data_IF_666503182125
#
_entry.id   IF_666503182125
#
_cell.length_a   1.000
_cell.length_b   1.000
_cell.length_c   1.000
_cell.angle_alpha   90.00
_cell.angle_beta   90.00
_cell.angle_gamma   90.00
#
_symmetry.space_group_name_H-M   'P 1'
#
loop_
_entity.id
_entity.type
_entity.pdbx_description
1 polymer ?
#
# COMPACT_ATOMS: atom_id res chain seq x y z
N UNK A 1 -4.96 4.01 -24.66
CA UNK A 1 -3.31 4.91 -24.54
C UNK A 1 -2.30 3.66 -24.55
N UNK A 2 -2.11 2.86 -23.78
CA UNK A 2 -1.42 2.07 -23.51
C UNK A 2 -0.96 0.81 -24.54
N UNK A 3 -1.67 0.39 -24.93
CA UNK A 3 -1.89 -0.87 -25.73
C UNK A 3 -1.17 -0.10 -27.31
N UNK A 4 -1.32 1.52 -27.40
CA UNK A 4 -0.64 2.12 -28.61
C UNK A 4 0.45 2.13 -28.02
N UNK A 5 0.96 2.52 -26.75
CA UNK A 5 2.84 2.96 -26.50
C UNK A 5 3.50 1.28 -26.25
N UNK A 6 2.47 0.32 -26.00
CA UNK A 6 3.29 -0.93 -26.11
C UNK A 6 3.61 -1.22 -27.68
N UNK A 7 2.92 -1.09 -28.57
CA UNK A 7 2.79 -1.33 -29.79
C UNK A 7 3.62 -0.60 -30.36
N UNK A 8 4.48 0.39 -30.12
CA UNK A 8 5.16 1.71 -30.87
C UNK A 8 6.47 1.25 -30.12
N UNK A 9 6.58 0.72 -29.00
CA UNK A 9 7.71 0.52 -28.28
C UNK A 9 8.13 -0.96 -28.35
N UNK A 10 7.32 -2.13 -28.68
CA UNK A 10 7.69 -3.05 -28.72
C UNK A 10 7.93 -4.05 -27.62
N UNK A 11 7.29 -3.48 -26.62
CA UNK A 11 7.60 -3.85 -25.27
C UNK A 11 6.02 -3.73 -24.27
N UNK A 12 5.56 -4.90 -23.54
CA UNK A 12 4.92 -5.02 -21.87
C UNK A 12 4.84 -3.86 -21.44
N UNK A 13 3.90 -2.98 -21.20
CA UNK A 13 4.39 -1.80 -20.09
C UNK A 13 3.11 -2.16 -18.65
N UNK A 14 3.46 -1.74 -17.65
CA UNK A 14 2.36 -2.15 -16.30
C UNK A 14 2.61 -0.35 -16.39
N UNK A 15 1.13 0.16 -15.79
CA UNK A 15 0.12 1.14 -15.45
C UNK A 15 -0.09 1.20 -14.15
N UNK A 16 0.51 1.97 -13.56
CA UNK A 16 0.89 2.47 -12.05
C UNK A 16 -0.16 4.06 -12.11
N UNK A 17 -1.03 4.28 -11.31
CA UNK A 17 -2.24 5.33 -11.50
C UNK A 17 -2.11 6.09 -9.80
N UNK A 18 -1.57 7.21 -9.39
CA UNK A 18 -1.94 7.78 -8.95
C UNK A 18 -2.15 9.44 -8.71
N UNK A 19 -2.97 10.47 -7.84
CA UNK A 19 -2.95 9.82 -6.53
C UNK A 19 -4.17 9.35 -6.13
N UNK A 20 -4.69 8.75 -4.51
CA UNK A 20 -5.57 7.62 -4.61
C UNK A 20 -6.43 7.89 -3.74
N UNK A 21 -6.23 9.66 -2.86
CA UNK A 21 -7.19 9.96 -0.96
C UNK A 21 -8.64 9.41 -1.57
N UNK A 22 -9.60 9.75 -2.09
CA UNK A 22 -10.86 9.52 -2.30
C UNK A 22 -11.39 8.66 -3.24
N UNK A 23 -10.69 8.07 -4.37
CA UNK A 23 -10.74 6.80 -4.63
C UNK A 23 -12.23 6.00 -4.54
N UNK A 24 -13.40 6.19 -5.17
CA UNK A 24 -14.53 5.43 -5.10
C UNK A 24 -14.08 4.27 -5.51
N UNK A 25 -14.67 3.26 -5.00
CA UNK A 25 -14.78 1.54 -5.39
C UNK A 25 -15.93 1.29 -6.56
N UNK A 26 -16.87 2.60 -6.89
CA UNK A 26 -17.60 2.64 -8.28
C UNK A 26 -16.86 2.84 -9.20
N UNK A 27 -15.30 3.25 -9.37
CA UNK A 27 -14.65 2.86 -10.75
C UNK A 27 -13.61 1.63 -11.05
N UNK A 28 -14.06 0.65 -9.91
CA UNK A 28 -12.67 -0.69 -9.68
C UNK A 28 -13.11 -1.22 -11.43
N UNK A 29 -13.96 -1.22 -12.10
CA UNK A 29 -14.31 -1.83 -13.72
C UNK A 29 -13.57 -1.21 -14.04
N UNK A 30 -13.51 -0.18 -14.13
CA UNK A 30 -12.84 1.26 -15.30
C UNK A 30 -11.57 0.90 -15.15
N UNK A 31 -11.44 0.85 -13.20
CA UNK A 31 -9.47 0.96 -13.25
C UNK A 31 -9.19 -0.38 -13.56
N UNK A 32 -9.96 -1.81 -13.13
CA UNK A 32 -9.29 -2.73 -13.97
C UNK A 32 -9.05 -3.26 -15.22
N UNK A 33 -10.15 -2.40 -16.21
CA UNK A 33 -9.89 -2.30 -17.43
C UNK A 33 -9.16 -1.64 -18.41
N UNK A 34 -8.11 -0.59 -17.19
CA UNK A 34 -6.72 0.33 -17.36
C UNK A 34 -5.33 0.24 -17.15
N UNK A 35 -5.61 -0.29 -15.96
CA UNK A 35 -4.10 0.05 -15.08
C UNK A 35 -3.97 -1.53 -14.02
N UNK A 36 -2.54 -1.80 -14.46
CA UNK A 36 -2.26 -3.09 -13.58
C UNK A 36 -2.07 -2.71 -12.09
N UNK A 37 -2.23 -1.27 -11.64
CA UNK A 37 -2.56 -0.47 -9.70
C UNK A 37 -3.13 0.50 -9.93
N UNK A 38 -3.65 0.62 -8.92
CA UNK A 38 -3.79 2.65 -8.30
C UNK A 38 -3.97 2.56 -7.07
N UNK A 39 -3.18 3.83 -6.67
CA UNK A 39 -3.50 4.21 -5.67
C UNK A 39 -4.46 4.30 -4.35
N UNK A 40 -4.97 4.07 -3.37
CA UNK A 40 -6.22 4.04 -2.46
C UNK A 40 -5.94 4.77 -1.41
N UNK A 41 -4.71 5.55 -1.33
CA UNK A 41 -4.85 6.24 -0.34
C UNK A 41 -3.98 7.89 -1.06
N UNK A 42 -4.23 8.74 0.04
CA UNK A 42 -2.79 10.02 -0.09
C UNK A 42 -1.54 9.38 -0.54
N UNK A 43 -0.46 9.95 -0.08
CA UNK A 43 0.58 9.55 0.57
C UNK A 43 1.26 8.99 1.77
N UNK A 44 2.17 7.84 1.75
CA UNK A 44 1.87 7.30 3.19
C UNK A 44 3.17 7.79 3.30
N UNK A 45 3.63 7.61 4.86
CA UNK A 45 4.93 8.14 5.33
C UNK A 45 4.82 7.62 6.48
N UNK A 46 6.29 7.34 6.86
CA UNK A 46 7.07 6.75 8.04
C UNK A 46 5.93 6.97 9.81
N UNK A 47 4.88 6.93 9.60
CA UNK A 47 4.18 7.30 11.07
C UNK A 47 2.82 6.44 11.19
N UNK A 48 2.75 6.07 12.18
CA UNK A 48 1.73 5.08 12.78
C UNK A 48 -0.01 5.37 12.35
N UNK A 49 -0.46 6.46 12.39
CA UNK A 49 -1.91 7.16 11.71
C UNK A 49 -1.94 7.00 10.56
N UNK A 50 -0.61 7.24 10.28
CA UNK A 50 -0.63 6.39 7.81
C UNK A 50 -0.94 5.44 7.91
N UNK A 51 0.16 4.75 8.80
CA UNK A 51 -0.48 2.87 8.37
C UNK A 51 -1.83 2.26 9.01
N UNK A 52 -2.09 2.97 10.17
CA UNK A 52 -3.67 2.51 10.69
C UNK A 52 -4.46 2.90 9.58
N UNK A 53 -4.60 3.91 8.80
CA UNK A 53 -5.66 4.47 8.19
C UNK A 53 -5.58 3.47 7.11
N UNK A 54 -4.86 2.54 6.79
CA UNK A 54 -4.93 1.94 5.32
C UNK A 54 -5.29 0.89 5.81
N UNK A 55 -5.69 -0.05 7.06
CA UNK A 55 -6.83 -1.15 7.39
C UNK A 55 -8.10 -1.23 6.82
N UNK A 56 -8.69 0.16 6.92
CA UNK A 56 -10.09 -0.12 6.39
C UNK A 56 -9.97 0.24 4.84
N UNK A 57 -8.90 0.97 4.67
CA UNK A 57 -9.33 0.96 2.49
C UNK A 57 -8.81 0.35 2.09
N UNK A 58 -7.60 -0.60 2.69
CA UNK A 58 -7.62 -1.89 2.15
C UNK A 58 -8.60 -2.95 2.25
N UNK A 59 -9.18 -3.20 3.62
CA UNK A 59 -10.58 -4.19 3.73
C UNK A 59 -11.01 -3.68 2.36
N UNK A 60 -11.80 -2.30 2.34
CA UNK A 60 -12.58 -1.68 1.20
C UNK A 60 -12.45 -2.21 0.14
N UNK A 61 -11.06 -2.33 -0.52
CA UNK A 61 -10.48 -2.47 -1.61
C UNK A 61 -10.08 -4.43 -2.17
N UNK A 62 -10.11 -4.68 -1.01
CA UNK A 62 -9.72 -6.02 -1.05
C UNK A 62 -10.51 -7.54 -2.07
N UNK A 63 -11.73 -7.08 -2.23
CA UNK A 63 -12.58 -7.94 -3.29
C UNK A 63 -12.53 -7.32 -4.81
N UNK A 64 -11.34 -6.22 -5.35
CA UNK A 64 -11.56 -5.62 -6.61
C UNK A 64 -9.74 -5.76 -6.70
N UNK A 65 -9.09 -6.12 -5.64
CA UNK A 65 -8.14 -6.64 -5.75
C UNK A 65 -7.32 -7.96 -6.48
N UNK A 66 -6.86 -8.12 -7.22
CA UNK A 66 -6.48 -9.54 -7.60
C UNK A 66 -6.23 -9.46 -9.17
N UNK A 67 -5.99 -10.76 -9.65
CA UNK A 67 -5.95 -11.00 -11.56
C UNK A 67 -5.18 -10.15 -12.41
N UNK A 68 -4.13 -9.60 -11.85
CA UNK A 68 -3.30 -8.79 -12.56
C UNK A 68 -3.60 -7.52 -12.38
N UNK A 69 -4.56 -6.64 -11.38
CA UNK A 69 -4.71 -5.22 -11.21
C UNK A 69 -4.56 -5.09 -9.67
N UNK A 70 -4.09 -3.90 -8.79
CA UNK A 70 -3.74 -4.58 -7.87
C UNK A 70 -4.28 -3.19 -6.87
N UNK A 71 -4.88 -2.53 -5.87
CA UNK A 71 -5.39 -1.73 -5.03
C UNK A 71 -3.77 -1.79 -4.24
N UNK A 72 -3.46 -0.09 -4.83
CA UNK A 72 -1.83 -0.06 -4.14
C UNK A 72 -2.06 1.23 -2.97
N UNK A 73 -1.73 1.15 -1.93
CA UNK A 73 -1.44 1.57 -0.32
C UNK A 73 -0.04 2.13 -0.25
N UNK A 74 -0.02 2.09 -1.41
CA UNK A 74 1.09 3.31 -2.10
C UNK A 74 2.76 2.47 -1.30
N UNK A 75 4.17 3.29 -1.35
CA UNK A 75 4.81 2.77 -1.30
C UNK A 75 5.40 2.70 -0.13
N UNK A 76 6.35 1.47 0.66
CA UNK A 76 6.63 1.54 1.62
C UNK A 76 8.50 2.45 2.26
N UNK A 77 8.00 2.72 3.12
CA UNK A 77 9.01 4.25 3.81
C UNK A 77 9.71 3.59 4.63
N UNK A 78 10.03 2.57 4.47
CA UNK A 78 11.02 1.46 5.18
C UNK A 78 12.83 1.75 4.92
N UNK A 79 13.30 1.71 5.69
CA UNK A 79 14.94 1.77 5.48
C UNK A 79 15.28 3.56 5.65
N UNK A 80 16.15 3.38 5.16
CA UNK A 80 17.09 5.21 4.99
C UNK A 80 16.35 5.60 3.98
N UNK A 81 15.28 6.68 4.65
CA UNK A 81 14.45 7.31 3.61
C UNK A 81 14.48 9.37 3.70
N UNK A 82 14.11 9.99 3.06
CA UNK A 82 14.23 11.85 3.33
C UNK A 82 15.57 12.36 2.81
N UNK A 83 16.57 11.61 2.10
CA UNK A 83 17.73 11.97 2.00
C UNK A 83 17.49 13.64 0.82
N UNK A 84 16.60 13.33 0.06
CA UNK A 84 16.39 14.22 -0.49
C UNK A 84 14.44 14.31 -1.04
N UNK A 85 14.16 14.30 -0.55
CA UNK A 85 12.70 14.19 -0.06
C UNK A 85 12.09 15.23 -0.42
N UNK A 86 10.38 15.63 -0.79
CA UNK A 86 9.65 16.80 -0.78
C UNK A 86 9.24 16.60 0.85
N UNK A 87 9.08 15.95 1.77
CA UNK A 87 8.89 15.82 2.91
C UNK A 87 9.30 15.02 3.87
N UNK A 88 9.66 15.94 5.14
CA UNK A 88 10.82 15.21 6.70
C UNK A 88 12.40 15.79 5.82
N UNK A 89 13.16 15.46 6.74
CA UNK A 89 14.70 15.67 6.71
C UNK A 89 15.16 14.07 6.54
N UNK A 90 16.44 13.98 6.07
CA UNK A 90 17.47 12.79 5.77
C UNK A 90 17.19 11.69 7.32
N UNK A 91 16.82 10.94 7.27
CA UNK A 91 16.29 9.75 8.37
C UNK A 91 16.28 8.48 8.42
N UNK A 92 16.31 7.45 9.25
CA UNK A 92 15.86 5.80 9.20
C UNK A 92 14.03 6.54 9.50
N UNK A 93 13.47 5.34 9.04
CA UNK A 93 12.26 5.14 9.19
C UNK A 93 11.13 5.46 10.50
N UNK A 94 10.91 6.13 10.76
CA UNK A 94 10.50 6.48 12.34
C UNK A 94 9.66 5.07 12.91
N UNK A 95 8.59 4.20 11.80
CA UNK A 95 8.57 3.17 12.53
C UNK A 95 8.92 2.38 13.75
N UNK A 96 8.51 1.66 14.56
CA UNK A 96 9.21 0.54 15.11
C UNK A 96 9.09 -0.68 14.26
N UNK A 97 9.81 -1.20 15.00
CA UNK A 97 9.99 -2.89 14.21
C UNK A 97 8.80 -3.87 14.20
N UNK A 98 7.78 -3.48 15.33
CA UNK A 98 6.69 -3.89 15.15
C UNK A 98 5.37 -3.17 14.47
N UNK A 99 5.80 -2.32 14.02
CA UNK A 99 4.68 -1.13 13.29
C UNK A 99 5.40 -1.75 11.93
N UNK A 100 6.58 -1.74 11.24
CA UNK A 100 7.37 -2.23 10.10
C UNK A 100 6.83 -3.92 9.46
N UNK A 101 6.63 -4.49 11.12
CA UNK A 101 6.03 -5.75 10.25
C UNK A 101 4.84 -5.75 10.12
N UNK A 102 3.98 -4.89 11.40
CA UNK A 102 2.39 -5.10 11.06
C UNK A 102 1.77 -4.57 9.59
N UNK A 103 2.83 -3.63 9.14
CA UNK A 103 2.94 -2.88 7.19
C UNK A 103 2.65 -3.82 6.80
N UNK A 104 3.84 -4.52 6.69
CA UNK A 104 4.13 -5.40 5.60
C UNK A 104 3.90 -6.82 6.19
N UNK A 105 2.76 -7.06 6.93
CA UNK A 105 2.01 -8.17 6.83
C UNK A 105 0.57 -7.88 6.20
N UNK A 106 0.25 -6.30 6.82
CA UNK A 106 -1.04 -6.21 5.83
C UNK A 106 -1.06 -6.02 4.63
N UNK A 107 0.43 -5.18 4.02
CA UNK A 107 0.20 -5.09 2.89
C UNK A 107 -0.05 -6.00 1.89
N UNK A 108 0.93 -7.12 2.32
CA UNK A 108 1.33 -8.95 1.52
C UNK A 108 -0.27 -9.70 2.13
N UNK A 109 -1.26 -9.59 2.95
CA UNK A 109 -1.94 -10.03 3.36
C UNK A 109 -3.29 -9.37 2.21
N UNK A 110 -3.33 -7.98 1.87
CA UNK A 110 -3.95 -7.53 1.06
C UNK A 110 -3.68 -7.20 -0.54
N UNK A 111 -2.57 -8.28 -0.55
CA UNK A 111 -1.53 -8.15 -1.78
C UNK A 111 -1.52 -6.61 -2.70
N UNK A 112 -1.36 -6.00 -2.07
CA UNK A 112 -0.54 -4.48 -2.38
C UNK A 112 0.80 -4.53 -3.24
N UNK A 113 0.74 -3.71 -4.07
CA UNK A 113 2.69 -3.87 -4.82
C UNK A 113 3.25 -2.97 -3.85
N UNK A 114 4.40 -4.23 -3.74
CA UNK A 114 5.65 -3.27 -2.87
C UNK A 114 6.76 -2.74 -2.93
N UNK A 115 6.61 -1.33 -3.45
CA UNK A 115 8.33 -0.88 -3.62
C UNK A 115 8.41 -0.20 -2.70
N UNK A 116 9.67 -0.45 -2.13
CA UNK A 116 10.55 0.49 -1.21
C UNK A 116 11.12 2.08 -1.52
N UNK A 117 10.68 2.53 -0.74
CA UNK A 117 10.40 3.83 -0.54
C UNK A 117 12.21 4.63 -0.39
N UNK A 118 12.67 3.78 0.56
CA UNK A 118 14.35 3.86 0.78
C UNK A 118 15.39 3.59 0.36
N UNK A 119 16.48 4.07 0.28
CA UNK A 119 17.54 4.21 -0.62
C UNK A 119 18.56 2.86 0.43
N UNK A 120 18.19 1.75 -0.80
CA UNK A 120 18.59 0.46 -0.18
C UNK A 120 20.13 -0.02 0.17
N UNK A 121 20.55 1.03 -0.40
CA UNK A 121 22.15 1.18 -0.38
C UNK A 121 22.96 1.42 1.26
N UNK A 122 22.16 2.24 1.98
CA UNK A 122 22.07 2.64 3.35
C UNK A 122 20.95 2.31 4.20
N UNK A 123 20.02 1.49 3.74
CA UNK A 123 19.33 0.95 4.59
C UNK A 123 19.78 -0.33 5.49
N UNK A 124 19.40 -0.11 6.89
CA UNK A 124 19.84 -1.50 7.78
C UNK A 124 19.86 -2.29 7.33
N UNK A 125 20.98 -3.60 7.79
CA UNK A 125 20.73 -4.93 7.58
C UNK A 125 19.09 -5.76 8.21
N UNK A 126 18.70 -5.14 9.05
CA UNK A 126 17.62 -5.58 10.20
C UNK A 126 16.23 -5.49 9.36
N UNK A 127 16.10 -4.18 8.26
CA UNK A 127 15.07 -3.83 7.87
C UNK A 127 15.34 -4.34 6.50
N UNK A 128 16.30 -4.85 5.61
CA UNK A 128 16.42 -5.62 4.53
C UNK A 128 16.14 -7.06 4.72
N UNK A 129 15.86 -7.71 5.70
CA UNK A 129 15.48 -9.32 6.63
C UNK A 129 14.22 -9.59 6.52
N UNK A 130 13.60 -7.94 7.24
CA UNK A 130 12.12 -7.71 7.10
C UNK A 130 11.56 -8.09 5.62
N UNK A 131 12.00 -7.73 5.12
CA UNK A 131 11.84 -7.28 3.14
C UNK A 131 12.01 -9.19 2.73
N UNK A 132 13.13 -9.82 3.13
CA UNK A 132 13.23 -11.12 2.68
C UNK A 132 12.23 -11.83 3.41
N UNK A 133 11.27 -11.75 4.00
CA UNK A 133 10.77 -13.12 4.69
C UNK A 133 9.82 -13.65 3.60
N UNK A 134 10.17 -15.00 3.35
CA UNK A 134 9.52 -15.86 2.28
C UNK A 134 8.09 -16.26 2.71
N UNK A 135 7.49 -15.81 3.82
CA UNK A 135 5.78 -16.23 4.54
C UNK A 135 5.22 -15.15 3.95
N UNK A 136 5.92 -13.45 4.14
CA UNK A 136 5.16 -12.65 3.36
C UNK A 136 5.18 -12.42 1.98
N UNK A 137 6.60 -12.90 1.09
CA UNK A 137 6.20 -13.41 -0.45
C UNK A 137 5.44 -14.18 -0.93
N UNK A 138 4.83 -15.63 -0.06
CA UNK A 138 4.41 -16.46 -0.56
C UNK A 138 2.96 -15.71 -0.26
N UNK A 139 2.28 -15.54 0.92
CA UNK A 139 1.29 -14.66 1.07
C UNK A 139 1.18 -13.70 -0.05
N UNK A 140 1.81 -12.65 -0.44
CA UNK A 140 1.55 -11.91 -1.54
C UNK A 140 1.50 -12.70 -3.04
N UNK A 141 2.24 -13.31 -3.21
CA UNK A 141 1.73 -14.35 -4.47
C UNK A 141 1.36 -15.02 -5.05
N UNK A 142 0.60 -15.55 -3.54
CA UNK A 142 0.04 -16.96 -3.96
C UNK A 142 -0.99 -17.30 -3.22
N UNK A 143 -1.40 -16.19 -2.16
CA UNK A 143 -2.79 -16.16 -1.75
C UNK A 143 -4.12 -15.43 -2.34
N UNK A 144 -5.17 -15.93 -2.34
CA UNK A 144 -6.30 -15.52 -2.97
C UNK A 144 -7.45 -15.58 -2.16
N UNK A 145 -8.63 -13.98 -2.34
CA UNK A 145 -10.13 -14.43 -1.62
C UNK A 145 -9.55 -13.65 -0.61
N UNK A 146 -8.50 -12.70 -0.27
CA UNK A 146 -8.21 -12.30 1.18
C UNK A 146 -9.06 -11.62 1.08
N UNK A 147 -9.85 -10.99 2.90
CA UNK A 147 -10.91 -9.86 2.84
C UNK A 147 -10.39 -9.79 4.39
N UNK A 148 -10.92 -8.61 5.32
CA UNK A 148 -11.18 -8.67 6.73
C UNK A 148 -12.39 -9.68 6.74
N UNK A 149 -12.37 -10.60 7.59
CA UNK A 149 -13.02 -11.29 8.34
C UNK A 149 -14.05 -11.21 9.20
N UNK A 150 -13.50 -10.02 10.22
CA UNK A 150 -14.72 -9.62 11.47
C UNK A 150 -14.04 -7.67 11.76
N UNK A 151 -14.86 -6.91 11.50
CA UNK A 151 -14.54 -5.71 12.12
C UNK A 151 -15.33 -5.60 13.34
N UNK A 152 -14.99 -5.70 14.74
CA UNK A 152 -15.74 -5.20 15.81
C UNK A 152 -15.61 -3.75 16.30
N UNK A 153 -16.79 -3.13 16.95
CA UNK A 153 -16.35 -1.51 17.61
C UNK A 153 -15.61 -1.71 18.60
N UNK A 154 -14.38 -1.28 18.56
CA UNK A 154 -14.02 -1.01 20.13
C UNK A 154 -14.69 -0.53 20.91
N UNK A 155 -15.00 -1.19 22.15
CA UNK A 155 -15.64 -0.43 23.19
C UNK A 155 -15.70 0.30 24.06
N UNK A 156 -14.75 1.66 23.46
CA UNK A 156 -14.42 2.28 24.48
C UNK A 156 -13.64 3.81 23.95
N UNK A 157 -13.14 3.79 22.95
CA UNK A 157 -12.37 4.84 22.11
C UNK A 157 -13.97 5.80 21.75
N UNK A 158 -13.87 6.88 22.24
CA UNK A 158 -15.23 7.67 21.83
C UNK A 158 -15.54 8.05 20.98
N UNK A 159 -16.96 8.10 19.99
CA UNK A 159 -17.33 8.29 19.11
C UNK A 159 -17.37 10.47 19.85
N UNK A 160 -16.97 11.13 19.00
CA UNK A 160 -17.09 12.39 19.23
C UNK A 160 -18.19 12.49 17.87
N UNK A 161 -19.56 12.87 18.71
CA UNK A 161 -20.88 13.27 18.09
C UNK A 161 -20.50 14.27 16.94
N UNK A 162 -21.96 13.78 16.24
CA UNK A 162 -22.15 14.47 14.88
C UNK A 162 -22.67 15.29 15.72
N UNK A 163 -22.58 16.88 15.17
CA UNK A 163 -23.10 18.28 15.41
C UNK A 163 -23.49 18.63 13.72
N UNK A 164 -24.67 18.12 13.97
CA UNK A 164 -25.23 19.05 12.22
C UNK A 164 -25.58 20.49 12.50
N UNK A 165 -25.60 21.40 11.59
CA UNK A 165 -25.67 22.52 11.40
C UNK A 165 -25.88 22.62 9.73
#
# INVERSE_FOLDING_TARGET
>A
AMVKAERKYGRPLSLSLSPGAWLSTRHADFLRGHAEMWRISDDLWDDWDDVLAQFPRLARWSRFSGDGHWADADMLPLGHIGIRAERGEDRLCGLSADEQLTMLALWCMARSPLMVGGDLASTPSETLDMLRNDSLREVTAGSRGNAEILREPVTGVGRSVVRGG
#
